data_IF_673305650462
#
_entry.id   IF_673305650462
#
_cell.length_a   1.000
_cell.length_b   1.000
_cell.length_c   1.000
_cell.angle_alpha   90.00
_cell.angle_beta   90.00
_cell.angle_gamma   90.00
#
_symmetry.space_group_name_H-M   'P 1'
#
loop_
_entity.id
_entity.type
_entity.pdbx_description
1 polymer ?
#
# COMPACT_ATOMS: atom_id res chain seq x y z
N UNK A 1 5.07 -6.84 -7.99
CA UNK A 1 5.01 -5.92 -7.01
C UNK A 1 5.77 -4.36 -7.64
N UNK A 2 6.89 -4.61 -7.66
CA UNK A 2 8.04 -3.26 -8.01
C UNK A 2 7.65 -2.64 -9.60
N UNK A 3 6.41 -3.13 -9.91
CA UNK A 3 5.99 -2.30 -11.13
C UNK A 3 5.15 -0.99 -10.70
N UNK A 4 4.24 -1.74 -10.16
CA UNK A 4 3.06 -0.82 -9.06
C UNK A 4 4.01 -0.16 -8.30
N UNK A 5 4.91 -0.16 -7.74
CA UNK A 5 5.81 0.58 -6.76
C UNK A 5 6.39 1.70 -7.34
N UNK A 6 6.60 1.86 -8.64
CA UNK A 6 7.85 2.68 -9.58
C UNK A 6 6.03 3.43 -9.76
N UNK A 7 5.14 2.97 -10.16
CA UNK A 7 4.27 4.01 -10.89
C UNK A 7 3.29 5.01 -9.60
N UNK A 8 3.59 4.33 -8.18
CA UNK A 8 2.89 4.79 -6.99
C UNK A 8 4.40 5.82 -6.68
N UNK A 9 5.21 6.16 -7.18
CA UNK A 9 5.57 7.30 -7.02
C UNK A 9 5.26 8.71 -7.51
N UNK A 10 4.50 8.78 -8.56
CA UNK A 10 3.34 9.56 -8.89
C UNK A 10 2.44 10.17 -8.29
N UNK A 11 1.61 9.24 -7.94
CA UNK A 11 0.60 8.79 -7.22
C UNK A 11 0.68 9.26 -5.86
N UNK A 12 1.53 8.70 -4.86
CA UNK A 12 1.94 8.70 -3.67
C UNK A 12 0.93 8.15 -2.33
N UNK A 13 -0.14 6.91 -3.21
CA UNK A 13 -0.36 6.10 -2.18
C UNK A 13 -0.50 5.23 -1.15
N UNK A 14 -1.36 5.44 -0.17
CA UNK A 14 -0.57 4.45 0.93
C UNK A 14 -0.75 3.19 0.89
N UNK A 15 -1.33 2.70 0.43
CA UNK A 15 -2.13 1.34 0.63
C UNK A 15 -2.17 1.14 -1.14
N UNK A 16 -1.44 -0.11 -1.48
CA UNK A 16 -1.12 -1.02 -2.74
C UNK A 16 -2.04 -2.45 -2.65
N UNK A 17 -2.86 -2.41 -3.81
CA UNK A 17 -3.49 -4.22 -3.64
C UNK A 17 -2.64 -4.58 -5.31
N UNK A 18 -2.67 -5.31 -5.08
CA UNK A 18 -1.89 -6.29 -6.29
C UNK A 18 -2.38 -7.55 -6.13
N UNK A 19 -3.18 -8.03 -7.07
CA UNK A 19 -3.62 -9.26 -7.38
C UNK A 19 -3.50 -9.78 -8.51
N UNK A 20 -3.72 -11.47 -8.90
CA UNK A 20 -3.87 -12.01 -10.30
C UNK A 20 -5.37 -12.41 -10.02
N UNK A 21 -6.22 -11.95 -9.29
CA UNK A 21 -7.78 -12.60 -8.72
C UNK A 21 -7.52 -14.21 -7.74
N UNK A 22 -6.72 -14.99 -7.84
CA UNK A 22 -6.12 -15.96 -6.72
C UNK A 22 -5.07 -15.97 -5.32
N UNK A 23 -4.28 -14.60 -5.91
CA UNK A 23 -2.96 -14.43 -5.10
C UNK A 23 -3.38 -12.72 -4.81
N UNK A 24 -3.50 -12.37 -3.62
CA UNK A 24 -2.79 -10.71 -3.08
C UNK A 24 -2.33 -10.26 -2.36
N UNK A 25 -1.69 -9.26 -2.86
CA UNK A 25 -0.69 -8.87 -2.26
C UNK A 25 -0.78 -7.09 -1.29
N UNK A 26 -1.05 -7.10 -0.47
CA UNK A 26 -1.52 -6.25 0.19
C UNK A 26 0.00 -5.45 0.35
N UNK A 27 0.46 -3.95 0.92
CA UNK A 27 1.25 -3.72 1.84
C UNK A 27 1.06 -1.92 2.15
N UNK A 28 1.62 -1.25 3.01
CA UNK A 28 1.67 -0.16 3.21
C UNK A 28 2.68 0.22 2.52
N UNK A 29 2.74 1.75 2.27
CA UNK A 29 4.38 2.14 1.44
C UNK A 29 4.03 3.55 2.69
N UNK A 30 5.35 4.12 3.29
CA UNK A 30 5.73 5.06 3.44
C UNK A 30 6.56 6.00 2.81
N UNK A 31 5.67 6.87 2.18
CA UNK A 31 6.66 7.85 1.12
C UNK A 31 8.46 8.56 2.31
N UNK A 32 7.89 8.81 3.63
CA UNK A 32 8.93 9.69 4.74
C UNK A 32 10.11 8.65 4.71
N UNK A 33 10.07 7.38 4.86
CA UNK A 33 11.18 6.15 5.21
C UNK A 33 11.74 5.85 4.18
N UNK A 34 10.67 5.86 3.22
CA UNK A 34 11.25 5.27 1.90
C UNK A 34 11.05 3.70 1.83
N UNK A 35 9.80 3.27 3.14
CA UNK A 35 9.75 1.59 3.52
C UNK A 35 8.85 1.74 3.00
N UNK A 36 8.64 -0.16 2.63
CA UNK A 36 6.92 -1.18 2.24
C UNK A 36 6.70 -1.82 3.09
N UNK A 37 6.01 -2.12 3.46
CA UNK A 37 5.57 -3.21 4.72
C UNK A 37 4.21 -3.98 4.15
N UNK A 38 4.33 -5.24 4.04
CA UNK A 38 3.33 -6.14 3.23
C UNK A 38 2.26 -6.64 5.15
N UNK A 39 0.99 -6.79 4.19
CA UNK A 39 -0.13 -6.97 5.35
C UNK A 39 -0.47 -7.44 4.44
N UNK A 40 -1.26 -8.80 6.07
CA UNK A 40 -1.78 -10.57 5.50
C UNK A 40 -3.35 -9.63 4.95
N UNK A 41 -3.82 -8.77 5.55
CA UNK A 41 -5.35 -8.38 5.19
C UNK A 41 -5.39 -6.73 4.68
N UNK A 42 -6.12 -6.28 4.23
CA UNK A 42 -6.38 -5.15 3.37
C UNK A 42 -7.94 -4.46 4.86
N UNK A 43 -6.98 -3.15 5.30
CA UNK A 43 -7.31 -2.63 6.18
C UNK A 43 -8.81 -2.15 6.12
N UNK A 44 -9.80 -2.44 7.23
CA UNK A 44 -11.09 -1.74 7.14
C UNK A 44 -11.36 -0.62 6.53
N UNK A 45 -12.50 0.21 6.19
CA UNK A 45 -12.42 1.37 5.83
C UNK A 45 -12.03 3.03 6.78
N UNK A 46 -12.44 2.14 8.16
CA UNK A 46 -11.51 3.57 8.97
C UNK A 46 -10.40 3.28 8.78
N UNK A 47 -9.57 2.15 9.04
CA UNK A 47 -8.21 2.15 8.59
C UNK A 47 -7.27 2.42 7.14
N UNK A 48 -8.34 2.73 5.98
CA UNK A 48 -7.91 3.31 4.80
C UNK A 48 -8.11 4.58 4.80
N UNK A 49 -8.91 5.17 5.55
CA UNK A 49 -9.83 6.78 5.39
C UNK A 49 -8.47 7.24 6.61
N UNK A 50 -7.68 6.78 7.88
CA UNK A 50 -6.99 7.11 8.82
C UNK A 50 -5.72 7.83 7.70
N UNK A 51 -5.65 8.94 8.36
CA UNK A 51 -4.14 9.72 7.70
C UNK A 51 -2.77 9.12 8.77
N UNK A 52 -2.10 8.87 7.85
CA UNK A 52 -1.01 7.99 8.78
C UNK A 52 -0.60 9.67 9.90
N UNK A 53 -0.93 8.82 11.08
CA UNK A 53 -0.12 9.37 12.11
C UNK A 53 1.56 10.14 12.15
N UNK A 54 1.72 11.06 12.41
CA UNK A 54 3.44 11.45 12.18
C UNK A 54 4.32 11.06 12.87
#
# INVERSE_FOLDING_TARGET
FDQAARYNRAFQVRWLLVTNGHTHYCCEVDHAQGSVRFVDRVPDHAGLCASPSA
#
